data_IF_636896015287
#
_entry.id   IF_636896015287
#
_cell.length_a   1.000
_cell.length_b   1.000
_cell.length_c   1.000
_cell.angle_alpha   90.00
_cell.angle_beta   90.00
_cell.angle_gamma   90.00
#
_symmetry.space_group_name_H-M   'P 1'
#
loop_
_entity.id
_entity.type
_entity.pdbx_description
1 polymer ?
#
# COMPACT_ATOMS: atom_id res chain seq x y z
N UNK A 1 32.42 -30.12 1.29
CA UNK A 1 33.22 -29.47 1.60
C UNK A 1 32.35 -27.93 2.80
N UNK A 2 31.94 -28.69 4.14
CA UNK A 2 30.94 -28.11 5.03
C UNK A 2 31.72 -26.59 5.32
N UNK A 3 30.87 -26.16 5.53
CA UNK A 3 31.21 -24.44 5.55
C UNK A 3 29.78 -24.07 6.79
N UNK A 4 30.20 -24.97 8.15
CA UNK A 4 29.82 -23.65 9.52
C UNK A 4 28.83 -22.86 9.73
N UNK A 5 27.96 -22.91 10.68
CA UNK A 5 26.43 -21.65 10.59
C UNK A 5 27.83 -21.21 12.29
N UNK A 6 27.54 -20.05 12.21
CA UNK A 6 28.06 -19.57 13.30
C UNK A 6 26.80 -18.97 13.88
N UNK A 7 26.21 -19.44 15.82
CA UNK A 7 25.54 -18.93 16.49
C UNK A 7 26.21 -18.29 17.70
N UNK A 8 26.12 -16.89 17.55
CA UNK A 8 25.98 -16.34 18.69
C UNK A 8 25.63 -15.13 18.39
N UNK A 9 24.63 -14.69 19.09
CA UNK A 9 24.44 -13.78 20.23
C UNK A 9 22.87 -13.99 20.96
N UNK A 10 22.40 -14.71 21.50
CA UNK A 10 21.86 -14.32 22.67
C UNK A 10 22.13 -13.96 23.86
N UNK A 11 21.95 -12.95 24.27
CA UNK A 11 21.92 -12.24 25.99
C UNK A 11 21.27 -10.86 25.98
N UNK A 12 20.49 -10.89 26.52
CA UNK A 12 19.90 -9.92 28.01
C UNK A 12 20.20 -8.51 27.99
N UNK A 13 19.21 -7.90 28.39
CA UNK A 13 19.04 -6.86 29.06
C UNK A 13 17.91 -6.58 29.82
N UNK A 14 17.28 -7.23 31.21
CA UNK A 14 16.15 -6.96 31.99
C UNK A 14 16.83 -5.80 32.87
N UNK A 15 15.86 -4.79 32.78
CA UNK A 15 16.12 -3.39 33.58
C UNK A 15 14.63 -2.82 33.66
N UNK A 16 14.46 -3.45 35.49
CA UNK A 16 13.59 -3.02 35.89
C UNK A 16 13.77 -1.82 37.01
N UNK A 17 12.78 -0.45 36.49
CA UNK A 17 12.90 0.30 37.67
C UNK A 17 11.66 0.38 37.83
N UNK A 18 11.52 0.21 39.66
CA UNK A 18 9.99 0.87 40.03
C UNK A 18 10.76 1.69 40.63
N UNK A 19 9.63 3.00 40.24
CA UNK A 19 9.94 4.36 41.15
C UNK A 19 8.12 4.21 41.87
N UNK A 20 7.96 4.39 43.29
CA UNK A 20 7.48 4.34 43.79
C UNK A 20 7.82 6.04 44.80
N UNK A 21 6.58 6.96 44.39
CA UNK A 21 6.40 8.28 45.09
C UNK A 21 4.74 8.53 45.76
N UNK A 22 4.76 8.16 47.25
CA UNK A 22 4.11 8.20 48.35
C UNK A 22 3.90 9.71 48.16
N UNK A 23 3.12 10.74 47.92
CA UNK A 23 2.74 11.98 49.26
C UNK A 23 1.28 12.42 49.14
N UNK A 24 1.10 12.03 50.36
CA UNK A 24 0.09 12.47 50.70
C UNK A 24 -0.22 14.55 50.90
N UNK A 25 -1.17 15.04 50.87
CA UNK A 25 -2.17 15.91 51.38
C UNK A 25 -3.30 16.45 51.22
N UNK A 26 -4.10 16.45 52.02
CA UNK A 26 -5.39 17.46 52.87
C UNK A 26 -5.50 18.61 51.98
N UNK A 27 -6.82 18.99 51.62
CA UNK A 27 -7.35 20.42 51.44
C UNK A 27 -8.70 19.97 50.86
N UNK A 28 -9.26 20.72 52.09
CA UNK A 28 -11.08 20.42 51.78
C UNK A 28 -11.12 21.84 51.60
N UNK A 29 -11.58 22.49 50.31
CA UNK A 29 -12.91 23.35 50.27
C UNK A 29 -13.68 22.96 49.08
N UNK A 30 -14.67 22.57 50.03
CA UNK A 30 -16.53 23.06 49.13
C UNK A 30 -16.56 24.05 48.22
N UNK A 31 -16.45 24.07 47.21
CA UNK A 31 -17.50 25.23 46.29
C UNK A 31 -18.33 24.15 45.49
N UNK A 32 -19.43 24.67 45.82
CA UNK A 32 -20.65 23.67 45.12
C UNK A 32 -21.26 24.67 43.76
N UNK A 33 -20.57 24.13 42.72
CA UNK A 33 -20.62 25.06 41.64
C UNK A 33 -21.56 23.82 41.05
N UNK A 34 -22.90 24.08 40.61
CA UNK A 34 -24.38 23.98 40.01
C UNK A 34 -23.86 23.55 38.43
N UNK A 35 -23.92 22.16 38.57
CA UNK A 35 -23.36 21.33 37.53
C UNK A 35 -24.99 21.51 36.16
N UNK A 36 -24.32 22.55 35.83
CA UNK A 36 -25.00 22.51 34.35
C UNK A 36 -24.30 21.24 33.30
N UNK A 37 -24.74 20.10 33.41
CA UNK A 37 -24.31 19.07 32.16
C UNK A 37 -25.16 19.19 31.17
N UNK A 38 -24.02 19.48 29.78
CA UNK A 38 -24.08 19.66 28.36
C UNK A 38 -24.64 18.45 28.13
N UNK A 39 -25.72 18.27 26.71
CA UNK A 39 -26.17 17.45 26.57
C UNK A 39 -25.15 16.25 25.89
N UNK A 40 -25.10 14.85 26.52
CA UNK A 40 -24.59 13.78 26.55
C UNK A 40 -25.03 13.83 24.74
N UNK A 41 -23.70 13.87 23.87
CA UNK A 41 -23.76 14.27 22.68
C UNK A 41 -23.26 12.37 22.40
N UNK A 42 -23.96 11.38 22.07
CA UNK A 42 -24.44 10.37 21.63
C UNK A 42 -22.93 10.04 20.34
N UNK A 43 -22.13 9.38 21.31
CA UNK A 43 -20.62 8.77 20.77
C UNK A 43 -21.14 7.57 19.95
N UNK A 44 -21.96 7.13 19.93
CA UNK A 44 -22.47 5.87 19.13
C UNK A 44 -22.52 6.38 17.57
N UNK A 45 -21.56 7.23 17.27
CA UNK A 45 -20.83 6.94 15.75
C UNK A 45 -20.36 5.83 15.85
N UNK A 46 -20.54 5.02 15.35
CA UNK A 46 -19.97 3.87 14.41
C UNK A 46 -19.15 4.25 13.58
N UNK A 47 -18.37 4.19 13.25
CA UNK A 47 -17.49 4.97 11.93
C UNK A 47 -18.43 3.66 10.87
N UNK A 48 -19.49 4.66 9.99
CA UNK A 48 -19.67 4.05 8.49
C UNK A 48 -18.41 3.40 8.05
N UNK A 49 -17.95 2.39 7.65
CA UNK A 49 -16.76 2.28 6.73
C UNK A 49 -17.52 3.05 5.36
N UNK A 50 -17.01 4.28 5.16
CA UNK A 50 -17.24 4.65 4.04
C UNK A 50 -17.29 3.97 3.31
N UNK A 51 -17.68 3.11 2.07
CA UNK A 51 -17.34 2.17 0.85
C UNK A 51 -16.98 3.16 0.04
N UNK A 52 -15.76 3.73 -0.16
CA UNK A 52 -15.26 4.23 -1.35
C UNK A 52 -15.71 3.03 -2.68
N UNK A 53 -16.87 2.68 -3.07
CA UNK A 53 -17.17 1.85 -4.06
C UNK A 53 -16.15 2.10 -5.47
N UNK A 54 -15.65 0.92 -5.70
CA UNK A 54 -14.58 0.50 -6.67
C UNK A 54 -13.86 1.75 -7.41
N UNK A 55 -13.81 2.70 -7.10
CA UNK A 55 -12.83 3.80 -7.50
C UNK A 55 -12.03 3.80 -7.04
N UNK A 56 -10.96 3.28 -7.88
CA UNK A 56 -9.58 3.26 -7.75
C UNK A 56 -8.82 4.85 -8.02
N UNK A 57 -8.49 5.66 -6.84
CA UNK A 57 -8.32 6.90 -7.28
C UNK A 57 -6.70 7.12 -7.34
N UNK A 58 -6.14 6.48 -6.45
CA UNK A 58 -4.33 6.54 -6.29
C UNK A 58 -4.07 4.90 -5.54
N UNK A 59 -2.75 4.64 -4.66
CA UNK A 59 -2.30 4.34 -4.40
C UNK A 59 -2.85 3.42 -2.78
N UNK A 60 -3.53 4.12 -2.49
CA UNK A 60 -4.02 3.48 -1.34
C UNK A 60 -5.56 2.71 -1.85
N UNK A 61 -6.19 3.23 -2.58
CA UNK A 61 -7.37 2.55 -2.89
C UNK A 61 -7.47 1.29 -3.97
N UNK A 62 -6.19 1.30 -4.77
CA UNK A 62 -5.45 -0.28 -5.18
C UNK A 62 -5.69 -1.01 -3.95
N UNK A 63 -4.39 -1.26 -3.00
CA UNK A 63 -4.77 -1.59 -2.04
C UNK A 63 -5.53 -2.28 -1.58
N UNK A 64 -6.36 -1.94 -1.18
CA UNK A 64 -8.01 -1.71 -0.48
C UNK A 64 -8.79 -2.75 -1.65
N UNK A 65 -8.85 -2.37 -2.61
CA UNK A 65 -9.34 -3.26 -3.76
C UNK A 65 -8.96 -4.39 -4.40
N UNK A 66 -7.23 -4.04 -3.82
CA UNK A 66 -6.83 -5.90 -4.33
C UNK A 66 -7.22 -6.62 -2.72
N UNK A 67 -7.28 -6.23 -1.71
CA UNK A 67 -7.83 -6.74 -0.68
C UNK A 67 -9.33 -7.44 -0.79
N UNK A 68 -10.01 -6.50 -0.89
CA UNK A 68 -11.06 -6.61 -1.27
C UNK A 68 -11.82 -7.78 -2.03
N UNK A 69 -10.85 -7.92 -3.02
CA UNK A 69 -11.05 -9.02 -4.35
C UNK A 69 -10.28 -10.20 -3.91
N UNK A 70 -10.17 -10.20 -2.45
CA UNK A 70 -9.61 -11.63 -1.40
C UNK A 70 -7.88 -12.09 -2.03
N UNK A 71 -7.31 -10.43 -2.18
CA UNK A 71 -5.69 -10.82 -2.39
C UNK A 71 -4.55 -10.77 -0.82
N UNK A 72 -4.07 -11.18 -0.53
CA UNK A 72 -2.98 -10.80 0.50
C UNK A 72 -2.20 -9.48 0.02
N UNK A 73 -1.89 -8.92 0.41
CA UNK A 73 -1.43 -7.32 -0.01
C UNK A 73 -0.20 -7.03 0.98
N UNK A 74 1.19 -6.83 0.71
CA UNK A 74 2.19 -6.27 1.52
C UNK A 74 2.94 -5.50 0.42
N UNK A 75 2.95 -4.56 1.03
CA UNK A 75 3.95 -3.29 0.56
C UNK A 75 5.56 -3.92 0.99
N UNK A 76 6.28 -3.95 0.04
CA UNK A 76 7.86 -4.48 0.23
C UNK A 76 8.71 -2.87 0.37
N UNK A 77 8.79 -2.36 -0.58
CA UNK A 77 9.98 -0.98 -1.18
C UNK A 77 9.44 -0.23 -1.87
N UNK A 78 10.09 0.74 -1.78
CA UNK A 78 9.70 1.56 -2.71
C UNK A 78 10.93 1.61 -4.19
N UNK A 79 10.64 1.96 -5.00
CA UNK A 79 11.25 1.82 -6.27
C UNK A 79 11.26 3.21 -7.59
N UNK A 80 12.60 3.04 -8.57
CA UNK A 80 12.74 4.44 -8.90
C UNK A 80 12.32 3.85 -10.50
N UNK A 81 12.17 3.56 -11.71
CA UNK A 81 12.03 3.43 -12.70
C UNK A 81 12.59 4.45 -13.77
N UNK A 82 13.45 3.73 -14.43
CA UNK A 82 13.65 5.60 -15.63
C UNK A 82 12.90 5.78 -17.03
N UNK A 83 11.96 5.13 -16.85
CA UNK A 83 10.66 5.14 -17.73
C UNK A 83 9.65 5.63 -17.14
N UNK A 84 9.59 6.03 -16.36
CA UNK A 84 8.18 7.16 -15.53
C UNK A 84 9.08 8.03 -14.38
N UNK A 85 8.37 9.25 -14.91
CA UNK A 85 8.86 10.13 -13.72
C UNK A 85 7.30 10.25 -12.08
N UNK A 86 7.72 9.24 -12.01
CA UNK A 86 7.13 8.85 -10.56
C UNK A 86 7.36 7.67 -9.91
N UNK A 87 7.60 7.87 -8.35
CA UNK A 87 7.87 7.33 -7.68
C UNK A 87 6.68 5.93 -7.38
N UNK A 88 7.33 4.66 -7.54
CA UNK A 88 6.87 2.97 -7.68
C UNK A 88 6.97 2.91 -6.63
N UNK A 89 6.25 1.79 -5.62
CA UNK A 89 5.72 1.26 -4.66
C UNK A 89 6.00 -0.53 -5.12
N UNK A 90 6.75 -1.63 -4.63
CA UNK A 90 7.00 -2.65 -4.83
C UNK A 90 6.02 -3.21 -3.80
N UNK A 91 4.72 -3.92 -3.93
CA UNK A 91 3.73 -4.57 -3.43
C UNK A 91 4.21 -6.12 -4.07
N UNK A 92 3.77 -7.22 -2.72
CA UNK A 92 3.40 -8.67 -2.76
C UNK A 92 2.38 -8.62 -3.06
N UNK A 93 1.96 -8.99 -4.35
CA UNK A 93 -0.03 -9.53 -4.19
C UNK A 93 0.28 -11.38 -4.50
N UNK A 94 -0.91 -11.67 -3.35
CA UNK A 94 -0.28 -13.34 -3.10
C UNK A 94 0.77 -13.70 -3.30
N UNK A 95 2.30 -12.99 -3.04
CA UNK A 95 3.69 -13.30 -3.10
C UNK A 95 4.15 -13.09 -4.24
N UNK A 96 3.18 -12.13 -5.53
CA UNK A 96 3.78 -12.01 -6.72
C UNK A 96 4.25 -10.63 -6.44
N UNK A 97 5.34 -10.27 -7.20
CA UNK A 97 5.99 -8.85 -6.82
C UNK A 97 5.38 -7.81 -8.14
N UNK A 98 4.52 -6.85 -7.29
CA UNK A 98 3.85 -6.15 -8.66
C UNK A 98 4.42 -4.78 -8.40
N UNK A 99 4.58 -4.08 -8.94
CA UNK A 99 4.91 -2.51 -8.89
C UNK A 99 3.95 -1.57 -9.05
N UNK A 100 3.36 -0.63 -8.07
CA UNK A 100 2.81 0.41 -8.85
C UNK A 100 2.92 1.87 -8.49
N UNK A 101 2.72 2.62 -9.83
CA UNK A 101 3.29 4.04 -9.94
C UNK A 101 2.24 5.22 -9.82
N UNK A 102 2.09 5.72 -8.83
CA UNK A 102 1.31 6.71 -8.72
C UNK A 102 1.57 8.02 -9.19
N UNK A 103 0.85 8.76 -9.99
CA UNK A 103 1.06 10.16 -10.63
C UNK A 103 0.17 10.84 -9.76
N UNK A 104 0.52 12.25 -10.40
CA UNK A 104 -0.30 13.73 -9.19
C UNK A 104 -1.54 13.45 -9.58
N UNK A 105 -1.89 13.12 -10.56
CA UNK A 105 -3.01 12.85 -11.45
C UNK A 105 -3.58 11.72 -12.41
N UNK A 106 -5.21 11.57 -12.38
CA UNK A 106 -5.15 10.69 -13.69
C UNK A 106 -4.58 11.23 -15.33
N UNK A 107 -4.66 12.45 -15.76
CA UNK A 107 -4.15 13.44 -16.91
C UNK A 107 -2.55 12.77 -16.75
N UNK A 108 -1.90 12.98 -15.93
CA UNK A 108 -0.20 12.73 -16.07
C UNK A 108 0.11 11.32 -15.97
N UNK A 109 -0.93 10.51 -15.32
CA UNK A 109 -0.89 8.52 -15.80
C UNK A 109 -1.33 8.79 -16.80
N UNK A 110 -2.66 8.96 -17.80
CA UNK A 110 -2.34 9.08 -18.92
C UNK A 110 -1.37 9.01 -20.08
N UNK A 111 -0.90 10.30 -19.58
CA UNK A 111 0.19 10.81 -20.36
C UNK A 111 1.17 9.53 -20.61
N UNK A 112 1.60 9.19 -19.18
CA UNK A 112 2.26 8.10 -19.31
C UNK A 112 2.19 6.47 -20.16
N UNK A 113 0.63 6.33 -19.70
CA UNK A 113 0.61 4.99 -19.90
C UNK A 113 0.43 4.88 -21.34
N UNK A 114 0.30 6.74 -22.21
CA UNK A 114 0.24 6.51 -23.79
C UNK A 114 1.57 6.45 -24.10
N UNK A 115 2.54 6.41 -23.67
CA UNK A 115 3.90 6.21 -24.09
C UNK A 115 4.58 4.47 -23.73
N UNK A 116 3.74 3.82 -23.22
CA UNK A 116 3.90 2.68 -22.91
C UNK A 116 3.59 1.59 -24.74
N UNK A 117 4.82 0.93 -24.97
CA UNK A 117 4.43 0.33 -26.21
C UNK A 117 3.00 -0.91 -26.06
N UNK A 118 2.84 -1.33 -27.33
CA UNK A 118 1.71 -2.61 -26.81
C UNK A 118 1.97 -3.84 -26.14
N UNK A 119 3.35 -4.00 -26.61
CA UNK A 119 4.08 -5.29 -26.36
C UNK A 119 4.79 -4.91 -25.16
N UNK A 120 4.75 -3.76 -24.74
CA UNK A 120 5.69 -3.51 -23.64
C UNK A 120 6.84 -3.30 -23.09
N UNK A 121 7.46 -3.50 -24.71
CA UNK A 121 8.91 -3.49 -24.65
C UNK A 121 9.50 -2.37 -24.56
N UNK A 122 8.97 -0.86 -25.33
CA UNK A 122 9.08 0.18 -24.55
C UNK A 122 8.44 1.23 -23.87
N UNK A 123 8.88 2.19 -23.66
CA UNK A 123 8.05 3.30 -22.87
C UNK A 123 8.97 4.80 -23.42
N UNK A 124 8.17 5.50 -24.10
CA UNK A 124 8.64 6.48 -24.83
C UNK A 124 9.52 6.22 -25.75
N UNK A 125 10.91 6.41 -25.39
CA UNK A 125 11.88 6.42 -25.94
C UNK A 125 12.52 5.50 -26.15
N UNK A 126 12.27 5.04 -24.22
CA UNK A 126 13.34 4.17 -23.18
C UNK A 126 12.75 2.71 -23.50
N UNK A 127 13.92 1.81 -24.60
CA UNK A 127 13.58 0.74 -24.47
C UNK A 127 13.66 -0.55 -23.36
N UNK A 128 12.77 -1.42 -23.35
CA UNK A 128 13.56 -2.01 -21.86
C UNK A 128 13.76 -3.60 -22.23
N UNK A 129 14.27 -4.21 -21.43
CA UNK A 129 14.68 -5.78 -21.67
C UNK A 129 14.13 -6.49 -20.36
N UNK A 130 12.67 -6.95 -20.91
CA UNK A 130 12.26 -7.56 -19.29
C UNK A 130 13.03 -9.22 -19.46
N UNK A 131 13.15 -9.20 -17.73
CA UNK A 131 13.09 -10.95 -17.78
C UNK A 131 12.53 -12.08 -17.83
N UNK A 132 10.61 -11.47 -17.58
CA UNK A 132 9.67 -12.35 -18.15
C UNK A 132 8.38 -11.13 -19.14
N UNK A 133 7.55 -11.57 -19.07
CA UNK A 133 6.67 -10.98 -19.77
C UNK A 133 5.57 -9.56 -19.13
N UNK A 134 5.95 -8.33 -19.83
CA UNK A 134 5.62 -6.87 -19.29
C UNK A 134 3.79 -7.05 -19.11
N UNK A 135 3.12 -6.94 -18.48
CA UNK A 135 1.96 -6.61 -18.04
C UNK A 135 1.64 -5.59 -17.57
N UNK A 136 0.84 -4.57 -18.28
CA UNK A 136 1.04 -3.14 -17.29
C UNK A 136 -0.71 -2.79 -17.67
N UNK A 137 -1.18 -2.10 -15.92
CA UNK A 137 -2.67 -1.35 -16.35
C UNK A 137 -2.80 -0.01 -15.87
N UNK A 138 -3.73 0.78 -16.11
CA UNK A 138 -4.00 1.89 -15.99
C UNK A 138 -5.05 2.40 -15.26
N UNK A 139 -5.43 3.01 -14.12
CA UNK A 139 -6.55 3.14 -13.58
C UNK A 139 -6.38 4.04 -12.06
N UNK A 140 -7.22 5.21 -12.24
CA UNK A 140 -7.10 6.80 -11.69
C UNK A 140 -5.73 7.58 -11.71
N UNK A 141 -5.28 7.78 -10.89
CA UNK A 141 -3.68 7.79 -10.97
C UNK A 141 -2.40 6.81 -10.76
N UNK A 142 -3.19 5.52 -11.15
CA UNK A 142 -1.87 4.65 -11.03
C UNK A 142 -1.67 3.45 -12.50
N UNK A 143 -0.17 3.59 -12.52
CA UNK A 143 -0.18 2.58 -13.48
C UNK A 143 0.36 1.16 -12.43
N UNK A 144 -0.21 0.12 -13.06
CA UNK A 144 0.71 -1.54 -12.30
C UNK A 144 1.48 -2.12 -13.32
N UNK A 145 2.28 -2.52 -12.82
CA UNK A 145 3.18 -3.18 -13.60
C UNK A 145 3.37 -4.42 -13.05
N UNK A 146 3.24 -5.67 -13.54
CA UNK A 146 3.57 -7.06 -13.13
C UNK A 146 4.41 -7.82 -14.20
N UNK A 147 5.59 -8.27 -14.03
CA UNK A 147 6.88 -9.12 -14.96
C UNK A 147 6.57 -10.20 -14.80
N UNK A 148 5.92 -11.06 -15.62
CA UNK A 148 5.27 -12.13 -15.22
C UNK A 148 4.41 -12.63 -16.24
N UNK A 149 4.15 -14.67 -16.22
CA UNK A 149 3.09 -14.94 -17.29
C UNK A 149 1.86 -15.95 -15.91
N UNK A 150 1.72 -15.62 -14.57
CA UNK A 150 0.90 -16.53 -14.11
C UNK A 150 -0.22 -15.87 -14.24
N UNK A 151 -1.19 -16.81 -14.56
CA UNK A 151 -2.38 -16.41 -14.94
C UNK A 151 -3.28 -16.10 -13.84
N UNK A 152 -3.15 -16.50 -12.72
CA UNK A 152 -3.97 -16.22 -11.21
C UNK A 152 -3.53 -14.54 -11.38
N UNK A 153 -2.23 -14.22 -10.97
CA UNK A 153 -2.37 -12.74 -11.00
C UNK A 153 -2.48 -11.86 -12.05
N UNK A 154 -2.37 -12.02 -13.19
CA UNK A 154 -2.91 -11.45 -14.20
C UNK A 154 -4.40 -11.38 -14.11
N UNK A 155 -5.01 -12.40 -14.24
CA UNK A 155 -6.60 -12.87 -13.82
C UNK A 155 -7.22 -11.79 -12.46
N UNK A 156 -6.36 -11.68 -11.79
CA UNK A 156 -6.80 -11.12 -10.50
C UNK A 156 -6.99 -9.07 -10.65
N UNK A 157 -5.47 -8.96 -10.83
CA UNK A 157 -5.13 -7.54 -11.72
C UNK A 157 -6.33 -7.46 -12.28
N UNK A 158 -6.50 -8.12 -13.79
CA UNK A 158 -7.37 -7.30 -14.68
C UNK A 158 -8.59 -7.10 -13.81
N UNK A 159 -9.53 -8.51 -13.36
CA UNK A 159 -10.75 -8.17 -12.47
C UNK A 159 -10.59 -7.40 -11.82
N UNK A 160 -9.75 -6.13 -11.07
CA UNK A 160 -9.46 -4.98 -10.57
C UNK A 160 -9.13 -3.82 -11.06
N UNK A 161 -8.31 -3.79 -12.11
CA UNK A 161 -7.99 -2.84 -12.85
C UNK A 161 -8.86 -2.34 -13.82
N UNK A 162 -9.12 -3.29 -14.88
CA UNK A 162 -10.02 -3.37 -16.08
C UNK A 162 -9.04 -4.15 -17.02
N UNK A 163 -8.70 -3.99 -18.12
CA UNK A 163 -7.97 -4.99 -19.35
C UNK A 163 -6.47 -4.08 -19.10
N UNK A 164 -5.66 -5.42 -19.48
CA UNK A 164 -4.38 -4.34 -19.35
C UNK A 164 -3.78 -3.53 -20.78
N UNK A 165 -3.06 -2.63 -20.89
CA UNK A 165 -2.76 -1.71 -21.79
C UNK A 165 -1.78 -2.35 -22.45
N UNK A 166 -1.12 -3.22 -22.31
CA UNK A 166 -0.67 -3.93 -23.07
C UNK A 166 -0.90 -5.37 -23.50
N UNK A 167 -0.45 -5.68 -24.75
CA UNK A 167 -1.39 -7.01 -25.33
C UNK A 167 -0.46 -8.06 -26.05
N UNK A 168 -0.71 -9.67 -25.56
CA UNK A 168 0.48 -10.18 -25.65
C UNK A 168 -0.14 -11.49 -26.50
N UNK A 169 0.42 -11.99 -27.64
CA UNK A 169 0.15 -12.98 -28.48
C UNK A 169 0.46 -14.24 -28.23
#
# INVERSE_FOLDING_TARGET
>A
MFTKMNPVNVLMSLAIIALVISGCASGAQAVQLESTLPPEEDLSATPEAVSHGNKIGGYVELIDALRAAGAEVEPVEQIEQPFFDATGQIIQVNGADVQAFEFVDESARNTASDQVSPDGSSTGTTMITWVDQPNFWAKGSVIVLYVGKEAATINLLTSVLGEPITTHE
#
